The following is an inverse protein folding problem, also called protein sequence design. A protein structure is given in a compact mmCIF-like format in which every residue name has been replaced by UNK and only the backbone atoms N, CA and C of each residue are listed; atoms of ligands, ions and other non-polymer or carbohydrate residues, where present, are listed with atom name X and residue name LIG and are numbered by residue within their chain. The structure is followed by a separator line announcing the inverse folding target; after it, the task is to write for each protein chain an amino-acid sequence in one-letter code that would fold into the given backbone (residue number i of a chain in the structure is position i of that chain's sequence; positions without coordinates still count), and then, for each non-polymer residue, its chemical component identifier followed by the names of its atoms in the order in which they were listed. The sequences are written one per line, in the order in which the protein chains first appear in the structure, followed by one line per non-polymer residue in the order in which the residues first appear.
data_IF_006754618902
#
_entry.id   IF_006754618902
#
_cell.length_a   1.000
_cell.length_b   1.000
_cell.length_c   1.000
_cell.angle_alpha   90.00
_cell.angle_beta   90.00
_cell.angle_gamma   90.00
#
_symmetry.space_group_name_H-M   'P 1'
#
loop_
_entity.id
_entity.type
_entity.pdbx_description
1 polymer ?
#
# COMPACT_ATOMS: atom_id res chain seq x y z
N UNK A 1 -1.24 -0.69 10.50
CA UNK A 1 -2.02 -0.50 9.43
C UNK A 1 -1.53 1.16 10.05
N UNK A 2 -2.39 1.36 11.19
CA UNK A 2 -2.19 3.02 11.78
C UNK A 2 -0.83 3.83 11.67
N UNK A 3 0.21 3.10 11.86
CA UNK A 3 1.06 4.01 11.03
C UNK A 3 1.27 4.44 9.68
N UNK A 4 0.80 3.65 8.72
CA UNK A 4 0.80 4.22 7.28
C UNK A 4 -0.50 5.13 7.20
N UNK A 5 -1.20 5.23 8.16
CA UNK A 5 -2.61 6.25 8.32
C UNK A 5 -2.11 7.59 8.74
N UNK A 6 -1.44 7.13 9.48
CA UNK A 6 -0.32 8.30 10.63
C UNK A 6 0.15 9.06 9.54
N UNK A 7 1.31 8.41 8.15
CA UNK A 7 1.96 9.06 7.38
C UNK A 7 1.33 9.92 6.74
N UNK A 8 0.30 9.43 6.14
CA UNK A 8 -1.00 9.77 4.75
C UNK A 8 -1.21 11.33 5.38
N UNK A 9 -1.55 11.40 6.51
CA UNK A 9 -2.41 12.11 7.49
C UNK A 9 -1.55 13.46 7.73
N UNK A 10 -0.61 13.28 7.41
CA UNK A 10 1.01 13.97 8.23
C UNK A 10 1.59 14.52 6.63
N UNK A 11 1.06 13.97 5.62
CA UNK A 11 1.27 14.58 4.94
C UNK A 11 1.15 16.20 4.50
N UNK A 12 1.69 16.84 4.03
CA UNK A 12 1.56 18.30 3.38
C UNK A 12 0.60 18.43 2.95
N UNK A 13 0.54 18.14 1.64
CA UNK A 13 -0.76 18.28 0.57
C UNK A 13 -1.98 17.89 1.28
N UNK A 14 -2.46 16.57 2.19
CA UNK A 14 -3.71 16.29 2.80
C UNK A 14 -3.79 17.33 3.50
N UNK A 15 -2.94 17.71 5.09
CA UNK A 15 -3.11 18.29 5.53
C UNK A 15 -3.54 20.13 5.28
N UNK A 16 -3.47 20.69 4.00
CA UNK A 16 -3.36 21.61 3.39
C UNK A 16 -4.52 21.45 2.43
N UNK A 17 -5.36 20.67 2.43
CA UNK A 17 -6.43 20.47 1.28
C UNK A 17 -7.35 21.53 0.96
N UNK A 18 -7.13 22.56 1.85
CA UNK A 18 -8.24 23.51 1.64
C UNK A 18 -7.50 24.89 1.05
N UNK A 19 -6.32 24.86 1.28
CA UNK A 19 -5.39 25.67 0.88
C UNK A 19 -5.70 25.45 -1.11
N UNK A 20 -5.22 24.12 -1.40
CA UNK A 20 -4.71 23.37 -2.74
C UNK A 20 -6.16 23.26 -3.35
N UNK A 21 -7.55 23.58 -2.61
CA UNK A 21 -8.60 23.72 -3.30
C UNK A 21 -8.94 25.13 -3.92
N UNK A 22 -8.29 26.14 -2.78
CA UNK A 22 -8.11 28.03 -3.37
C UNK A 22 -7.49 28.02 -4.67
N UNK A 23 -6.59 27.27 -4.40
CA UNK A 23 -5.30 27.30 -5.56
C UNK A 23 -5.66 26.69 -6.98
N UNK A 24 -6.38 25.90 -6.47
CA UNK A 24 -7.28 25.30 -7.89
C UNK A 24 -8.59 26.01 -8.80
N UNK A 25 -9.04 26.53 -7.65
CA UNK A 25 -9.97 27.71 -8.12
C UNK A 25 -9.88 28.84 -8.40
N UNK A 26 -8.64 29.55 -8.29
CA UNK A 26 -8.09 30.98 -8.77
C UNK A 26 -7.05 31.04 -9.54
N UNK A 27 -6.37 30.03 -9.88
CA UNK A 27 -5.40 29.69 -10.71
C UNK A 27 -5.91 29.44 -11.85
N UNK A 28 -5.32 30.07 -13.02
CA UNK A 28 -5.11 30.27 -14.29
C UNK A 28 -4.24 30.90 -15.09
N UNK A 29 -3.87 30.43 -16.71
CA UNK A 29 -2.78 30.71 -17.34
C UNK A 29 -2.72 32.13 -17.44
N UNK A 30 -3.77 32.69 -17.28
CA UNK A 30 -3.85 34.45 -17.01
C UNK A 30 -3.78 34.74 -15.79
N UNK A 31 -3.74 34.35 -14.82
CA UNK A 31 -3.60 34.80 -13.60
C UNK A 31 -2.97 33.29 -12.38
N UNK A 32 -1.26 33.29 -12.63
CA UNK A 32 -0.90 31.91 -12.06
C UNK A 32 -0.90 32.14 -10.43
N UNK A 33 -0.58 31.57 -9.88
CA UNK A 33 -0.44 31.34 -8.41
C UNK A 33 1.28 31.74 -7.84
N UNK A 34 0.68 32.92 -7.16
CA UNK A 34 1.76 33.24 -6.47
C UNK A 34 3.04 32.29 -5.71
N UNK A 35 4.43 32.42 -6.11
CA UNK A 35 5.41 31.26 -5.33
C UNK A 35 4.94 30.94 -4.07
N UNK A 36 4.80 31.82 -2.78
CA UNK A 36 4.61 32.01 -1.46
C UNK A 36 3.42 30.99 -1.25
N UNK A 37 2.64 30.76 -2.31
CA UNK A 37 1.11 29.95 -2.25
C UNK A 37 1.50 28.43 -2.60
N UNK A 38 2.55 28.39 -3.30
CA UNK A 38 2.99 27.12 -4.01
C UNK A 38 4.05 26.42 -3.31
N UNK A 39 4.91 27.34 -2.67
CA UNK A 39 6.43 26.57 -2.06
C UNK A 39 6.18 25.94 -1.07
N UNK A 40 5.31 25.51 -0.27
CA UNK A 40 4.99 24.06 0.66
C UNK A 40 4.62 23.28 -0.50
N UNK A 41 3.83 22.85 -0.98
CA UNK A 41 3.50 21.64 -2.17
C UNK A 41 4.51 21.51 -2.82
N UNK A 42 5.66 22.02 -3.23
CA UNK A 42 6.86 21.92 -3.78
C UNK A 42 7.84 21.13 -3.03
N UNK A 43 8.35 21.91 -2.11
CA UNK A 43 8.98 21.66 -0.85
C UNK A 43 9.01 20.04 -0.24
N UNK A 44 7.72 19.95 0.09
CA UNK A 44 6.92 18.88 0.34
C UNK A 44 6.34 17.78 -0.74
N UNK A 45 6.34 18.02 -2.01
CA UNK A 45 6.23 16.89 -2.87
C UNK A 45 6.89 15.82 -2.85
N UNK A 46 7.97 15.15 -2.84
CA UNK A 46 8.61 14.16 -2.64
C UNK A 46 8.21 13.96 -1.17
N UNK A 47 8.34 14.22 -0.21
CA UNK A 47 8.21 13.25 1.23
C UNK A 47 6.66 12.66 1.41
N UNK A 48 5.33 13.74 0.75
CA UNK A 48 3.88 13.63 0.75
C UNK A 48 3.89 12.18 -0.58
N UNK A 49 4.87 12.10 -1.67
CA UNK A 49 4.94 10.62 -2.39
C UNK A 49 4.82 9.98 -1.78
N UNK A 50 6.27 9.91 -0.63
CA UNK A 50 7.01 8.58 0.58
C UNK A 50 5.65 8.35 1.07
N UNK A 51 4.85 9.29 2.19
CA UNK A 51 4.08 8.86 2.89
C UNK A 51 2.42 8.43 2.33
N UNK A 52 2.35 9.21 1.39
CA UNK A 52 1.23 8.31 0.58
C UNK A 52 1.13 7.11 -0.07
N UNK A 53 2.76 6.92 -0.68
CA UNK A 53 2.74 5.25 -1.59
C UNK A 53 2.89 4.28 -0.34
N UNK A 54 3.25 4.75 0.98
CA UNK A 54 3.43 3.88 2.20
C UNK A 54 1.85 3.69 3.03
N UNK A 55 1.58 4.48 2.73
CA UNK A 55 -0.06 4.32 3.29
C UNK A 55 -0.86 3.33 2.51
N UNK A 56 -0.95 3.54 1.05
CA UNK A 56 -1.51 2.46 0.13
C UNK A 56 -1.03 1.54 -0.05
N UNK A 57 0.30 1.43 0.45
CA UNK A 57 1.40 -0.33 -0.18
C UNK A 57 0.99 -1.07 0.76
N UNK A 58 0.90 -0.73 2.47
CA UNK A 58 0.70 -0.91 3.40
C UNK A 58 -0.84 -1.41 3.71
N UNK A 59 -2.14 -0.25 3.21
CA UNK A 59 -3.29 -0.63 2.90
C UNK A 59 -3.15 -1.76 1.83
N UNK A 60 -2.53 -2.45 0.62
CA UNK A 60 -2.85 -3.07 -0.10
C UNK A 60 -2.34 -4.49 0.45
N UNK A 61 -1.23 -4.70 0.91
CA UNK A 61 -0.96 -6.12 2.00
C UNK A 61 -1.62 -6.41 2.68
N UNK A 62 -2.07 -5.59 3.67
CA UNK A 62 -3.26 -5.64 4.35
C UNK A 62 -4.14 -6.45 4.08
N UNK A 63 -4.93 -5.84 3.05
CA UNK A 63 -5.99 -6.43 2.35
C UNK A 63 -5.72 -7.74 1.59
N UNK A 64 -4.38 -7.91 0.74
CA UNK A 64 -4.26 -9.44 0.61
C UNK A 64 -4.07 -10.53 1.96
N UNK A 65 -3.89 -9.77 3.27
CA UNK A 65 -3.00 -10.64 3.62
C UNK A 65 -4.67 -11.51 4.95
N UNK A 66 -5.98 -10.36 4.92
CA UNK A 66 -6.58 -10.30 5.06
C UNK A 66 -8.17 -11.62 4.37
N UNK A 67 -6.95 -11.55 3.31
CA UNK A 67 -8.06 -12.63 2.12
C UNK A 67 -7.55 -14.04 1.86
N UNK A 68 -6.37 -13.96 2.83
CA UNK A 68 -5.10 -15.24 2.84
C UNK A 68 -4.13 -15.17 1.44
N UNK A 69 -3.90 -14.16 0.90
CA UNK A 69 -2.68 -14.18 -0.17
C UNK A 69 -1.95 -13.85 0.38
N UNK A 70 -0.90 -14.44 -0.14
CA UNK A 70 1.17 -14.32 0.05
C UNK A 70 1.11 -12.67 0.04
N UNK A 71 1.92 -12.13 1.09
CA UNK A 71 2.42 -10.60 0.48
C UNK A 71 3.81 -10.81 0.05
N UNK A 72 4.70 -12.28 0.54
CA UNK A 72 5.83 -12.68 0.58
C UNK A 72 6.49 -12.75 -0.79
N UNK A 73 7.50 -12.55 -1.61
CA UNK A 73 7.90 -12.98 -2.96
C UNK A 73 7.94 -14.53 -2.50
N UNK A 74 7.45 -15.24 -3.58
CA UNK A 74 7.76 -16.77 -3.82
C UNK A 74 9.16 -17.04 -4.20
N UNK A 75 10.03 -18.18 -3.74
CA UNK A 75 11.41 -18.12 -4.04
C UNK A 75 11.31 -19.33 -5.11
N UNK A 76 11.65 -18.12 -6.74
CA UNK A 76 11.54 -19.03 -8.08
C UNK A 76 12.05 -20.12 -8.26
N UNK A 77 13.85 -20.63 -7.09
CA UNK A 77 14.43 -21.17 -7.13
C UNK A 77 13.81 -22.81 -6.54
N UNK A 78 12.72 -22.33 -5.93
CA UNK A 78 12.09 -23.34 -5.19
C UNK A 78 10.42 -23.64 -5.55
N UNK A 79 9.94 -23.04 -5.95
CA UNK A 79 8.76 -23.00 -6.23
C UNK A 79 8.63 -21.87 -7.88
N UNK A 80 9.32 -21.86 -8.89
CA UNK A 80 9.09 -22.04 -10.43
C UNK A 80 7.74 -21.06 -10.41
N UNK A 81 7.15 -21.94 -10.67
CA UNK A 81 5.82 -21.90 -11.20
C UNK A 81 4.86 -20.54 -10.47
N UNK A 82 4.63 -20.97 -9.09
CA UNK A 82 4.08 -20.25 -8.17
C UNK A 82 4.48 -18.55 -8.28
N UNK A 83 6.14 -18.78 -8.30
CA UNK A 83 6.42 -17.86 -8.52
C UNK A 83 6.49 -16.81 -9.59
N UNK A 84 6.31 -17.62 -11.03
CA UNK A 84 5.95 -16.76 -12.21
C UNK A 84 4.33 -16.38 -11.89
N UNK A 85 3.49 -17.01 -11.46
CA UNK A 85 1.81 -16.65 -11.16
C UNK A 85 2.02 -15.83 -10.13
N UNK A 86 2.83 -15.22 -8.68
CA UNK A 86 2.40 -14.07 -8.43
C UNK A 86 3.01 -13.30 -8.68
N UNK A 87 3.94 -12.83 -10.00
CA UNK A 87 3.99 -11.67 -10.82
C UNK A 87 2.80 -11.19 -11.35
N UNK A 88 2.05 -11.97 -11.68
CA UNK A 88 0.36 -11.12 -12.23
C UNK A 88 -0.55 -11.10 -11.42
N UNK A 89 -1.11 -12.12 -10.84
CA UNK A 89 -1.76 -11.95 -9.75
C UNK A 89 -1.15 -12.83 -8.28
N UNK A 90 -2.40 -12.43 -7.12
CA UNK A 90 -2.25 -13.04 -6.02
C UNK A 90 -2.11 -14.63 -5.70
N UNK A 91 -1.51 -15.27 -4.65
CA UNK A 91 -1.20 -16.41 -4.81
C UNK A 91 -1.55 -16.69 -3.21
N UNK A 92 -2.84 -17.74 -2.89
CA UNK A 92 -3.21 -18.48 -1.84
C UNK A 92 -2.26 -18.53 -0.67
N UNK A 93 -2.35 -18.38 0.53
CA UNK A 93 -1.17 -19.01 1.13
C UNK A 93 -1.28 -20.55 1.28
N UNK A 94 -2.10 -21.13 0.88
CA UNK A 94 -2.59 -22.64 1.03
C UNK A 94 -2.27 -23.19 -0.45
N UNK A 95 -1.96 -22.67 -1.54
CA UNK A 95 -1.59 -23.16 -2.47
C UNK A 95 0.30 -23.23 -2.56
N UNK A 96 0.84 -22.98 -1.37
CA UNK A 96 2.07 -23.46 -1.55
C UNK A 96 2.65 -24.85 -0.09
N UNK A 97 3.02 -25.48 -0.57
CA UNK A 97 2.91 -26.67 0.20
C UNK A 97 3.26 -26.28 1.98
N UNK A 98 2.47 -28.00 2.46
CA UNK A 98 2.51 -27.44 4.17
C UNK A 98 4.70 -27.66 4.91
N UNK A 99 5.35 -27.01 4.01
CA UNK A 99 6.48 -27.19 4.41
C UNK A 99 6.83 -26.14 5.33
N UNK A 100 7.33 -26.56 6.73
CA UNK A 100 7.59 -25.57 7.32
C UNK A 100 9.27 -25.88 8.06
N UNK A 101 9.90 -24.90 7.66
CA UNK A 101 10.93 -25.26 8.39
C UNK A 101 11.96 -24.20 9.25
N UNK A 102 12.94 -24.63 10.13
CA UNK A 102 12.98 -23.91 11.52
C UNK A 102 14.43 -23.01 10.68
N UNK A 103 13.83 -21.08 11.15
CA UNK A 103 14.83 -20.33 10.35
C UNK A 103 15.76 -20.57 11.68
N UNK A 104 17.75 -20.34 10.95
CA UNK A 104 18.34 -20.36 11.54
C UNK A 104 18.81 -18.31 11.71
N UNK A 105 17.79 -17.82 11.24
CA UNK A 105 17.39 -16.30 11.32
C UNK A 105 17.32 -15.67 12.79
N UNK A 106 16.01 -16.65 13.30
CA UNK A 106 15.51 -15.86 14.28
C UNK A 106 15.97 -17.03 15.35
N UNK A 107 16.80 -16.02 16.65
CA UNK A 107 17.02 -16.61 17.62
C UNK A 107 16.24 -16.40 18.80
N UNK A 108 15.47 -17.44 19.26
CA UNK A 108 14.60 -17.44 20.36
C UNK A 108 14.79 -19.04 21.33
N UNK A 109 14.17 -18.96 22.02
CA UNK A 109 13.92 -19.93 22.85
C UNK A 109 12.93 -20.91 22.88
N UNK A 110 11.88 -20.27 21.76
CA UNK A 110 10.47 -20.88 21.61
C UNK A 110 10.57 -21.48 20.20
N UNK A 111 10.80 -22.56 19.82
CA UNK A 111 10.98 -23.32 18.47
C UNK A 111 9.42 -23.06 17.93
N UNK A 112 8.64 -22.99 18.22
CA UNK A 112 7.40 -22.62 17.45
C UNK A 112 7.53 -20.98 16.51
N UNK A 113 8.09 -20.34 17.18
CA UNK A 113 7.98 -18.87 16.53
C UNK A 113 9.68 -18.96 15.63
N UNK A 114 10.58 -19.88 15.65
CA UNK A 114 11.31 -20.05 14.66
C UNK A 114 10.70 -20.60 13.68
N UNK A 115 9.83 -21.58 13.33
CA UNK A 115 9.38 -22.10 12.22
C UNK A 115 9.02 -21.28 11.03
N UNK A 116 9.17 -21.02 9.57
CA UNK A 116 9.02 -20.07 8.60
C UNK A 116 8.45 -21.43 7.34
N UNK A 117 7.64 -20.92 6.86
CA UNK A 117 7.08 -22.02 5.47
C UNK A 117 8.38 -21.61 4.38
N UNK A 118 8.46 -22.63 4.08
CA UNK A 118 9.75 -22.83 2.99
C UNK A 118 9.67 -22.37 1.34
N UNK A 119 10.17 -21.60 1.24
CA UNK A 119 9.94 -20.92 -0.38
C UNK A 119 9.51 -19.80 -0.16
N UNK A 120 9.13 -18.94 0.85
CA UNK A 120 8.71 -17.20 1.22
C UNK A 120 10.38 -17.02 1.54
N UNK A 121 10.48 -15.36 0.31
CA UNK A 121 11.47 -14.41 0.47
C UNK A 121 11.31 -14.04 1.63
N UNK A 122 12.06 -12.29 2.39
CA UNK A 122 11.86 -11.38 3.31
C UNK A 122 10.94 -10.68 2.46
N UNK A 123 11.24 -10.20 0.83
CA UNK A 123 11.16 -9.30 0.10
C UNK A 123 9.74 -9.28 0.12
N UNK A 124 9.09 -8.52 0.26
CA UNK A 124 7.09 -8.66 0.19
C UNK A 124 7.15 -8.14 -1.62
N UNK A 125 5.70 -8.36 -2.22
CA UNK A 125 5.28 -8.03 -3.67
C UNK A 125 5.64 -6.33 -3.36
N UNK A 126 6.00 -5.90 -4.59
CA UNK A 126 6.09 -4.36 -4.77
C UNK A 126 5.00 -3.48 -4.90
N UNK A 127 4.50 -2.66 -4.76
CA UNK A 127 3.85 -1.53 -4.62
C UNK A 127 3.56 -1.43 -6.05
N UNK A 128 4.41 -0.90 -7.14
CA UNK A 128 4.58 -0.80 -8.57
C UNK A 128 3.45 -2.23 -8.89
N UNK A 129 3.47 -3.37 -8.66
CA UNK A 129 2.73 -4.70 -9.23
C UNK A 129 1.34 -4.47 -8.17
N UNK A 130 1.28 -3.86 -7.68
CA UNK A 130 -0.26 -4.01 -6.61
C UNK A 130 -1.07 -2.69 -7.55
N UNK A 131 -0.80 -1.92 -8.28
CA UNK A 131 -1.07 -0.69 -8.97
C UNK A 131 -1.22 -0.81 -9.92
N UNK A 132 -0.57 -2.00 -10.69
CA UNK A 132 -0.28 -2.54 -12.39
C UNK A 132 -1.75 -3.63 -12.64
N UNK A 133 -1.56 -4.76 -12.11
CA UNK A 133 -1.63 -5.70 -12.55
C UNK A 133 -3.32 -6.28 -11.87
N UNK A 134 -3.71 -6.25 -12.71
CA UNK A 134 -5.75 -6.37 -12.47
C UNK A 134 -6.21 -7.22 -11.75
N UNK A 135 -5.63 -8.29 -10.94
CA UNK A 135 -5.51 -9.24 -10.09
C UNK A 135 -5.34 -9.00 -9.20
N UNK A 136 -4.62 -8.22 -8.38
CA UNK A 136 -4.13 -7.41 -7.77
C UNK A 136 -4.80 -6.37 -7.35
N UNK A 137 -5.34 -5.46 -8.25
CA UNK A 137 -5.66 -3.94 -7.85
C UNK A 137 -7.33 -4.27 -7.34
N UNK A 138 -7.76 -5.49 -8.15
CA UNK A 138 -9.33 -5.82 -7.65
C UNK A 138 -8.96 -6.93 -6.24
N UNK A 139 -8.15 -7.21 -6.00
CA UNK A 139 -7.80 -8.26 -4.37
C UNK A 139 -7.87 -6.46 -3.63
N UNK A 140 -6.28 -5.77 -3.97
CA UNK A 140 -6.45 -4.84 -3.05
C UNK A 140 -7.72 -3.39 -2.40
N UNK A 141 -8.77 -3.91 -3.47
CA UNK A 141 -10.14 -2.84 -3.34
C UNK A 141 -9.77 -1.45 -3.79
N UNK A 142 -8.70 -1.67 -4.88
CA UNK A 142 -8.35 0.16 -5.20
C UNK A 142 -9.50 0.37 -6.48
N UNK A 143 -10.15 2.07 -6.38
CA UNK A 143 -10.92 2.18 -7.31
C UNK A 143 -10.12 3.10 -8.25
N UNK A 144 -10.56 3.13 -9.68
CA UNK A 144 -9.77 3.16 -10.93
C UNK A 144 -9.73 5.00 -10.46
N UNK A 145 -10.85 5.89 -9.96
CA UNK A 145 -10.48 7.06 -9.88
C UNK A 145 -9.14 7.47 -8.51
N UNK A 146 -8.54 6.69 -8.19
CA UNK A 146 -7.59 7.06 -7.17
C UNK A 146 -6.25 6.19 -8.31
N UNK A 147 -6.29 5.24 -8.76
CA UNK A 147 -5.10 4.59 -9.59
C UNK A 147 -4.00 5.29 -10.36
N UNK A 148 -4.48 6.19 -11.03
CA UNK A 148 -3.76 7.19 -11.78
C UNK A 148 -2.54 7.84 -11.19
N UNK A 149 -3.43 8.71 -10.06
CA UNK A 149 -2.97 9.48 -8.93
C UNK A 149 -1.77 8.85 -8.26
N UNK A 150 -2.19 7.89 -7.73
CA UNK A 150 -1.30 6.56 -6.79
C UNK A 150 0.02 6.22 -7.65
N UNK A 151 -0.23 5.73 -9.13
CA UNK A 151 1.03 5.26 -9.72
C UNK A 151 1.97 6.60 -10.33
N UNK A 152 1.35 7.57 -10.32
CA UNK A 152 2.04 8.94 -10.71
C UNK A 152 2.91 9.22 -9.30
N UNK A 153 2.56 9.22 -8.46
CA UNK A 153 2.65 9.71 -6.76
C UNK A 153 3.97 8.02 -7.11
N UNK A 154 3.98 6.94 -7.36
CA UNK A 154 4.52 5.99 -7.22
C UNK A 154 6.01 6.16 -8.13
N UNK A 155 5.64 6.70 -9.17
CA UNK A 155 6.49 6.58 -10.34
C UNK A 155 7.77 8.05 -9.86
N UNK A 156 6.75 8.96 -9.13
CA UNK A 156 7.67 9.90 -8.96
C UNK A 156 8.36 10.02 -7.41
N UNK A 157 8.22 8.78 -6.65
CA UNK A 157 8.84 8.15 -5.49
C UNK A 157 10.02 7.40 -5.83
N UNK A 158 9.84 6.46 -6.84
CA UNK A 158 10.80 5.59 -7.77
C UNK A 158 11.84 6.74 -8.97
N UNK A 159 11.46 7.40 -9.43
CA UNK A 159 12.78 8.62 -9.49
C UNK A 159 13.12 9.32 -8.98
N UNK A 160 13.00 9.31 -7.82
CA UNK A 160 14.09 10.29 -6.74
C UNK A 160 15.49 10.85 -7.19
N UNK A 161 15.81 9.51 -7.36
CA UNK A 161 17.53 9.97 -7.76
C UNK A 161 17.85 10.44 -9.10
N UNK A 162 16.81 10.68 -9.60
CA UNK A 162 17.07 10.87 -11.28
C UNK A 162 16.48 12.42 -11.12
N UNK A 163 15.98 12.65 -9.97
CA UNK A 163 15.12 14.19 -9.58
C UNK A 163 16.35 15.23 -9.58
N UNK A 164 16.56 16.06 -10.16
CA UNK A 164 17.75 17.24 -9.83
C UNK A 164 17.02 18.61 -9.34
N UNK A 165 15.49 18.67 -9.26
CA UNK A 165 14.63 19.91 -8.55
C UNK A 165 13.31 18.73 -8.10
N UNK A 166 12.88 19.87 -6.94
CA UNK A 166 11.46 18.91 -6.48
C UNK A 166 10.74 19.75 -7.29
N UNK A 167 9.06 19.35 -7.54
CA UNK A 167 8.23 19.39 -8.45
C UNK A 167 6.87 19.15 -8.00
N UNK A 168 6.21 20.57 -7.84
CA UNK A 168 4.55 20.24 -7.82
C UNK A 168 3.43 20.43 -9.36
N UNK A 169 3.39 19.94 -9.88
CA UNK A 169 1.81 19.90 -10.72
C UNK A 169 1.01 20.45 -10.54
N UNK A 170 0.38 21.16 -10.41
CA UNK A 170 -1.16 21.53 -10.02
C UNK A 170 -2.03 21.37 -11.85
N UNK A 171 -3.08 20.71 -11.40
CA UNK A 171 -3.88 20.65 -12.38
C UNK A 171 -5.37 21.09 -12.14
N UNK A 172 -6.20 20.54 -12.87
CA UNK A 172 -8.10 21.30 -12.62
C UNK A 172 -8.35 20.55 -11.93
N UNK A 173 -7.94 19.12 -11.44
CA UNK A 173 -8.43 17.76 -11.07
C UNK A 173 -7.33 17.45 -9.75
N UNK A 174 -6.50 18.57 -9.67
CA UNK A 174 -5.56 18.07 -8.43
C UNK A 174 -6.17 17.82 -7.27
N UNK A 175 -6.83 18.92 -6.86
CA UNK A 175 -8.13 19.34 -5.30
C UNK A 175 -8.68 17.47 -5.79
N UNK A 176 -9.14 17.37 -6.48
CA UNK A 176 -10.55 16.40 -6.43
C UNK A 176 -9.35 15.36 -6.34
N UNK A 177 -8.55 14.66 -7.20
CA UNK A 177 -7.95 13.27 -6.85
C UNK A 177 -7.28 13.60 -5.60
N UNK A 178 -6.49 14.33 -4.45
CA UNK A 178 -6.51 14.34 -3.38
C UNK A 178 -7.39 13.98 -1.77
N UNK A 179 -8.60 14.77 -2.56
CA UNK A 179 -9.86 14.93 -1.83
C UNK A 179 -10.26 13.32 -1.90
N UNK A 180 -10.17 12.53 -3.04
CA UNK A 180 -10.60 11.00 -3.35
C UNK A 180 -10.06 10.11 -2.38
N UNK A 181 -8.35 10.25 -2.24
CA UNK A 181 -7.55 9.73 -1.86
C UNK A 181 -7.36 9.91 0.11
N UNK A 182 -7.77 10.73 0.17
CA UNK A 182 -8.39 11.66 1.77
C UNK A 182 -9.78 10.63 2.12
N UNK A 183 -10.98 10.63 1.78
CA UNK A 183 -11.91 10.11 1.73
C UNK A 183 -12.09 8.63 2.03
N UNK A 184 -11.19 8.15 0.68
CA UNK A 184 -11.19 6.79 0.60
C UNK A 184 -9.67 6.28 2.35
N UNK A 185 -9.15 7.06 2.84
CA UNK A 185 -8.49 6.37 3.92
C UNK A 185 -9.01 6.79 4.97
N UNK A 186 -10.06 7.89 5.23
CA UNK A 186 -10.66 8.33 6.26
C UNK A 186 -12.02 7.05 6.01
N UNK A 187 -12.65 6.41 4.97
CA UNK A 187 -14.04 5.25 4.73
C UNK A 187 -13.29 4.07 5.22
N UNK A 188 -12.35 3.77 4.62
CA UNK A 188 -11.77 2.34 3.95
C UNK A 188 -10.87 1.87 5.69
N UNK A 189 -10.02 2.80 6.45
CA UNK A 189 -9.43 2.06 7.39
C UNK A 189 -10.02 2.01 8.78
N UNK A 190 -11.34 2.65 8.86
CA UNK A 190 -12.22 2.07 10.17
C UNK A 190 -12.83 1.09 9.55
N UNK A 191 -13.26 0.75 8.90
CA UNK A 191 -13.92 -0.66 8.31
C UNK A 191 -12.64 -1.84 8.39
N UNK A 192 -11.72 -1.28 7.96
CA UNK A 192 -10.67 -2.51 8.11
C UNK A 192 -10.11 -2.57 8.65
N UNK A 193 -9.51 -1.97 10.00
CA UNK A 193 -9.50 -1.87 11.41
C UNK A 193 -10.01 -2.72 12.37
N UNK A 194 -11.81 -2.79 12.21
CA UNK A 194 -12.83 -3.44 12.93
C UNK A 194 -12.38 -5.19 12.15
N UNK A 195 -12.35 -4.92 11.30
CA UNK A 195 -12.35 -6.01 10.50
C UNK A 195 -11.04 -7.49 11.32
N UNK A 196 -9.81 -6.66 10.73
CA UNK A 196 -8.60 -7.59 11.48
C UNK A 196 -8.86 -7.22 12.82
N UNK A 197 -9.41 -5.88 13.94
CA UNK A 197 -9.50 -6.85 15.12
C UNK A 197 -10.73 -8.22 15.41
N UNK A 198 -11.51 -7.91 14.71
CA UNK A 198 -12.36 -9.33 14.41
C UNK A 198 -11.99 -10.84 14.36
N UNK A 199 -10.91 -10.50 13.24
CA UNK A 199 -9.96 -11.71 12.51
C UNK A 199 -9.12 -11.73 14.43
N UNK A 200 -8.23 -11.19 14.75
CA UNK A 200 -7.17 -11.51 15.78
C UNK A 200 -7.97 -11.74 17.00
N UNK A 201 -9.06 -11.46 17.22
CA UNK A 201 -9.86 -11.98 18.38
C UNK A 201 -10.26 -13.46 18.59
N UNK A 202 -10.18 -13.57 17.25
CA UNK A 202 -10.34 -15.44 16.88
C UNK A 202 -9.19 -15.94 16.82
N UNK A 203 -8.14 -15.36 17.10
CA UNK A 203 -6.43 -16.14 16.54
C UNK A 203 -6.24 -16.29 18.81
N UNK A 204 -5.93 -17.81 18.56
CA UNK A 204 -5.79 -17.79 20.13
C UNK A 204 -4.58 -18.29 19.42
N UNK A 205 -3.58 -17.37 20.66
CA UNK A 205 -2.28 -18.19 20.52
C UNK A 205 -1.79 -18.87 20.64
N UNK A 206 -0.76 -19.57 20.24
CA UNK A 206 -0.21 -20.69 20.67
C UNK A 206 -0.80 -22.12 19.51
N UNK A 207 -1.99 -21.87 18.71
CA UNK A 207 -2.30 -22.71 18.12
C UNK A 207 -2.17 -21.91 16.54
N UNK A 208 -1.34 -22.48 15.54
CA UNK A 208 -1.23 -22.18 14.32
C UNK A 208 -2.48 -22.03 13.45
N UNK A 209 -2.56 -20.58 12.62
CA UNK A 209 -3.35 -19.65 12.23
C UNK A 209 -4.62 -21.14 11.74
N UNK A 210 -5.85 -21.17 12.40
CA UNK A 210 -6.38 -21.88 11.70
C UNK A 210 -7.26 -20.60 10.66
N UNK A 211 -7.05 -20.40 9.35
CA UNK A 211 -8.11 -19.90 8.33
C UNK A 211 -9.64 -20.68 8.38
N UNK A 212 -10.46 -20.37 8.91
CA UNK A 212 -11.50 -20.91 8.64
C UNK A 212 -12.10 -19.45 7.66
N UNK A 213 -11.81 -19.76 5.98
CA UNK A 213 -12.41 -18.88 5.33
C UNK A 213 -13.61 -19.55 4.98
N UNK A 214 -14.67 -18.14 5.07
CA UNK A 214 -15.97 -18.66 4.63
C UNK A 214 -16.09 -18.64 3.10
N UNK A 215 -16.29 -19.52 2.21
CA UNK A 215 -16.35 -19.52 1.13
C UNK A 215 -17.72 -18.32 0.80
N UNK A 216 -17.48 -17.31 -0.07
CA UNK A 216 -18.60 -16.72 -0.32
C UNK A 216 -19.58 -17.52 -1.84
N UNK A 217 -20.39 -17.95 -1.49
CA UNK A 217 -21.15 -18.94 -2.73
C UNK A 217 -21.70 -17.67 -3.77
#
# INVERSE_FOLDING_TARGET
MEFGKHQFNDSFIIQNLSNLETLCVTSSPNNPPKQEQIEGFVFNSLIDSVKISMCFENFGKSMLLVQGYLVHNINKDIYPELAKKQRVEPVFIDELPDDWIISGKIKTQDESLQRVKKGLLHQTINYSTTLKEEAYIKACKYKDEHLDLLKRINSYRNNLHLSSSLNFILRDNTYDEYLQLHKFVTDKFSDFTTQIQSQITNLKFGQGPSFKITKST
#
